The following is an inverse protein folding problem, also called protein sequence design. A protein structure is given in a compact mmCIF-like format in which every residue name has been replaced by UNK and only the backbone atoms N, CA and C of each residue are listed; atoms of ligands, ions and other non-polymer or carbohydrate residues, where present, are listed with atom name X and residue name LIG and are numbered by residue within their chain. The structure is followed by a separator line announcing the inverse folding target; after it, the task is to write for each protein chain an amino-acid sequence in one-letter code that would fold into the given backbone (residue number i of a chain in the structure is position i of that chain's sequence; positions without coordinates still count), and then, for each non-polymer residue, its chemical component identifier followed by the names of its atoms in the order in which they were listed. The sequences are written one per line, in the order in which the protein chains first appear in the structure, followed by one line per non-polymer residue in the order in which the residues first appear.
data_IF_412934352632
#
_entry.id   IF_412934352632
#
_cell.length_a   1.000
_cell.length_b   1.000
_cell.length_c   1.000
_cell.angle_alpha   90.00
_cell.angle_beta   90.00
_cell.angle_gamma   90.00
#
_symmetry.space_group_name_H-M   'P 1'
#
loop_
_entity.id
_entity.type
_entity.pdbx_description
1 polymer ?
#
# COMPACT_ATOMS: atom_id res chain seq x y z
N UNK A 1 47.91 65.28 1.37
CA UNK A 1 48.60 64.44 0.76
C UNK A 1 47.94 63.43 1.06
N UNK A 2 47.40 63.11 -0.76
CA UNK A 2 46.47 61.36 -0.78
C UNK A 2 47.39 60.17 -1.12
N UNK A 3 47.28 59.31 -1.07
CA UNK A 3 46.99 57.96 -1.51
C UNK A 3 48.19 57.30 -1.07
N UNK A 4 47.84 55.83 -0.79
CA UNK A 4 47.58 54.38 -1.42
C UNK A 4 46.77 53.93 -0.59
N UNK A 5 45.81 53.00 -1.78
CA UNK A 5 44.93 51.78 -1.18
C UNK A 5 45.62 50.96 -1.95
N UNK A 6 45.71 49.51 -1.98
CA UNK A 6 45.58 48.19 -2.56
C UNK A 6 45.44 46.91 -1.57
N UNK A 7 43.99 46.56 -0.95
CA UNK A 7 43.37 45.78 -2.09
C UNK A 7 43.81 43.74 -1.54
N UNK A 8 42.70 42.89 -0.89
CA UNK A 8 42.26 41.88 -1.05
C UNK A 8 42.75 41.09 -0.03
N UNK A 9 41.58 40.54 0.94
CA UNK A 9 41.29 39.49 0.45
C UNK A 9 39.51 39.40 1.22
N UNK A 10 38.95 38.52 0.00
CA UNK A 10 37.55 37.89 0.10
C UNK A 10 36.65 37.14 1.70
N UNK A 11 35.45 37.87 1.52
CA UNK A 11 34.31 37.20 1.83
C UNK A 11 34.17 36.08 2.31
N UNK A 12 33.70 35.46 2.84
CA UNK A 12 33.23 34.25 4.09
C UNK A 12 32.53 34.29 5.19
N UNK A 13 31.12 35.02 4.62
CA UNK A 13 29.54 34.77 5.86
C UNK A 13 29.53 32.59 5.98
N UNK A 14 29.90 33.36 7.13
CA UNK A 14 29.58 32.18 7.99
C UNK A 14 28.54 32.30 8.99
N UNK A 15 27.29 32.34 8.70
CA UNK A 15 26.12 31.85 9.65
C UNK A 15 26.74 31.38 10.12
N UNK A 16 26.21 31.47 11.45
CA UNK A 16 26.12 30.68 12.85
C UNK A 16 24.91 30.26 12.68
N UNK A 17 24.66 28.99 12.35
CA UNK A 17 23.49 28.47 12.98
C UNK A 17 23.63 28.34 14.21
N UNK A 18 22.06 29.15 14.91
CA UNK A 18 21.47 28.59 15.62
C UNK A 18 21.71 26.93 16.79
N UNK A 19 22.67 26.90 17.16
CA UNK A 19 23.04 25.53 18.35
C UNK A 19 21.47 25.87 19.03
N UNK A 20 20.39 25.20 18.92
CA UNK A 20 19.59 24.65 19.89
C UNK A 20 19.84 22.96 20.77
N UNK A 21 20.22 23.14 22.24
CA UNK A 21 20.93 21.98 22.36
C UNK A 21 19.47 21.95 22.89
N UNK A 22 19.08 20.87 22.67
CA UNK A 22 18.10 20.03 24.01
C UNK A 22 18.77 18.84 24.08
N UNK A 23 19.51 18.14 24.86
CA UNK A 23 19.89 17.30 25.29
C UNK A 23 18.30 16.14 25.78
N UNK A 24 17.48 16.31 25.05
CA UNK A 24 16.34 15.66 25.58
C UNK A 24 16.60 13.75 25.33
N UNK A 25 17.60 13.22 26.28
CA UNK A 25 17.80 11.52 26.51
C UNK A 25 16.56 10.78 26.80
N UNK A 26 15.50 11.60 26.03
CA UNK A 26 14.73 10.70 25.57
C UNK A 26 14.81 9.57 24.40
N UNK A 27 15.07 8.72 24.50
CA UNK A 27 15.18 7.97 23.35
C UNK A 27 13.73 7.74 23.29
N UNK A 28 13.11 8.13 22.55
CA UNK A 28 11.65 7.14 22.21
C UNK A 28 12.16 6.16 21.65
N UNK A 29 11.42 5.32 22.45
CA UNK A 29 11.92 3.58 21.69
C UNK A 29 11.04 3.53 21.20
N UNK A 30 11.76 3.35 19.72
CA UNK A 30 11.00 3.11 18.42
C UNK A 30 9.87 2.51 18.69
N UNK A 31 8.65 2.68 19.08
CA UNK A 31 7.60 1.87 18.74
C UNK A 31 7.38 1.22 17.52
N UNK A 32 7.39 -0.27 17.49
CA UNK A 32 7.01 -0.90 16.25
C UNK A 32 6.13 -0.43 15.36
N UNK A 33 6.65 -0.22 14.05
CA UNK A 33 5.87 0.58 13.16
C UNK A 33 5.19 -0.17 12.52
N UNK A 34 3.08 0.22 12.82
CA UNK A 34 2.34 -0.60 12.32
C UNK A 34 2.38 -1.22 11.32
N UNK A 35 2.75 -1.48 10.58
CA UNK A 35 3.06 -1.98 9.38
C UNK A 35 1.54 -2.42 8.52
N UNK A 36 0.49 -2.30 9.68
CA UNK A 36 -1.09 -2.33 8.84
C UNK A 36 -1.69 -1.01 9.00
N UNK A 37 -0.88 -0.25 9.19
CA UNK A 37 -2.07 1.41 9.44
C UNK A 37 -2.28 1.84 8.21
N UNK A 38 -4.03 1.92 8.68
CA UNK A 38 -4.35 2.24 7.31
C UNK A 38 -5.67 1.16 6.65
N UNK A 39 -5.07 -0.01 6.70
CA UNK A 39 -5.44 -1.13 6.13
C UNK A 39 -6.73 -1.53 6.47
N UNK A 40 -7.45 -2.10 4.87
CA UNK A 40 -8.89 -2.32 4.62
C UNK A 40 -9.63 -0.99 4.60
N UNK A 41 -8.81 0.26 4.12
CA UNK A 41 -9.55 1.93 4.11
C UNK A 41 -10.07 1.66 3.18
N UNK A 42 -11.36 2.16 2.95
CA UNK A 42 -12.38 2.70 1.75
C UNK A 42 -11.77 4.07 1.33
N UNK A 43 -10.76 5.20 2.32
CA UNK A 43 -10.79 6.37 1.74
C UNK A 43 -10.09 6.11 0.91
N UNK A 44 -10.59 7.49 -0.49
CA UNK A 44 -9.71 7.41 -1.66
C UNK A 44 -8.48 7.91 -1.28
N UNK A 45 -7.14 7.14 -2.09
CA UNK A 45 -5.74 7.44 -1.79
C UNK A 45 -5.25 8.01 -2.88
N UNK A 46 -5.88 7.86 -4.40
CA UNK A 46 -5.79 8.48 -5.02
C UNK A 46 -6.67 9.32 -6.11
N UNK A 47 -6.87 10.47 -5.20
CA UNK A 47 -8.06 11.35 -5.91
C UNK A 47 -9.66 10.53 -5.20
N UNK A 48 -10.29 11.61 -5.37
CA UNK A 48 -12.46 11.53 -5.41
C UNK A 48 -12.19 9.83 -5.97
N UNK A 49 -13.00 8.84 -5.27
CA UNK A 49 -13.57 7.42 -5.96
C UNK A 49 -14.53 8.51 -6.75
N UNK A 50 -15.07 7.60 -8.29
CA UNK A 50 -15.86 8.46 -8.75
C UNK A 50 -16.43 6.54 -9.54
N UNK A 51 -17.97 6.96 -9.51
CA UNK A 51 -18.73 5.80 -10.09
C UNK A 51 -20.35 6.21 -10.81
N UNK A 52 -19.96 6.17 -12.32
CA UNK A 52 -20.83 6.73 -12.98
C UNK A 52 -21.08 5.48 -13.78
N UNK A 53 -20.52 4.12 -13.76
CA UNK A 53 -21.00 3.11 -14.18
C UNK A 53 -22.30 2.32 -13.75
N UNK A 54 -22.36 1.65 -15.35
CA UNK A 54 -23.35 1.04 -14.99
C UNK A 54 -23.03 -0.31 -14.43
N UNK A 55 -23.82 -0.79 -12.86
CA UNK A 55 -23.25 -1.90 -12.59
C UNK A 55 -24.57 -3.19 -12.45
N UNK A 56 -24.98 -2.56 -13.18
CA UNK A 56 -26.44 -3.94 -13.14
C UNK A 56 -26.14 -5.06 -13.37
N UNK A 57 -24.97 -5.19 -14.06
CA UNK A 57 -24.53 -6.46 -14.44
C UNK A 57 -23.89 -7.16 -13.21
N UNK A 58 -23.78 -6.65 -11.94
CA UNK A 58 -22.97 -6.83 -10.67
C UNK A 58 -21.71 -5.96 -10.47
N UNK A 59 -22.51 -5.81 -8.80
CA UNK A 59 -21.45 -4.77 -8.02
C UNK A 59 -20.10 -4.87 -7.93
N UNK A 60 -19.26 -4.07 -8.06
CA UNK A 60 -17.44 -4.04 -8.36
C UNK A 60 -17.35 -3.96 -6.57
N UNK A 61 -16.61 -5.14 -6.37
CA UNK A 61 -16.23 -4.99 -4.76
C UNK A 61 -14.41 -5.71 -5.01
N UNK A 62 -13.84 -4.94 -4.18
CA UNK A 62 -12.86 -4.91 -4.02
C UNK A 62 -12.21 -5.98 -2.65
N UNK A 63 -12.04 -6.71 -2.38
CA UNK A 63 -11.51 -7.71 -1.28
C UNK A 63 -10.02 -6.64 -0.83
N UNK A 64 -10.24 -6.90 0.45
CA UNK A 64 -9.07 -5.94 1.58
C UNK A 64 -8.21 -6.54 1.98
N UNK A 65 -8.40 -8.25 2.18
CA UNK A 65 -7.82 -8.80 2.72
C UNK A 65 -7.20 -9.79 1.91
N UNK A 66 -5.78 -9.72 1.86
CA UNK A 66 -4.65 -11.09 1.17
C UNK A 66 -4.36 -11.76 2.36
N UNK A 67 -3.88 -13.13 2.34
CA UNK A 67 -3.42 -13.92 3.38
C UNK A 67 -2.68 -14.92 2.39
N UNK A 68 -1.58 -14.64 2.50
CA UNK A 68 -0.51 -15.42 1.14
C UNK A 68 -0.24 -16.97 2.33
N UNK A 69 -0.86 -17.53 2.40
CA UNK A 69 -1.00 -18.88 3.34
C UNK A 69 -1.09 -19.84 2.92
N UNK A 70 -1.69 -20.28 1.48
CA UNK A 70 -1.89 -21.51 0.24
C UNK A 70 -2.55 -22.18 1.10
N UNK A 71 -3.77 -22.10 1.80
CA UNK A 71 -5.08 -22.54 2.14
C UNK A 71 -6.45 -22.60 0.91
N UNK A 72 -6.14 -21.91 0.07
CA UNK A 72 -6.66 -21.30 -1.16
C UNK A 72 -8.10 -20.58 -0.88
N UNK A 73 -8.20 -19.76 0.34
CA UNK A 73 -8.81 -19.18 0.61
C UNK A 73 -7.71 -17.40 0.99
N UNK A 74 -8.61 -16.58 0.07
CA UNK A 74 -7.96 -15.00 0.37
C UNK A 74 -6.51 -14.88 -0.41
N UNK A 75 -5.86 -16.48 -0.62
CA UNK A 75 -4.43 -16.64 -1.29
C UNK A 75 -4.07 -14.57 -2.06
N UNK A 76 -5.00 -14.35 -3.15
CA UNK A 76 -4.72 -13.45 -3.87
C UNK A 76 -5.62 -12.18 -4.05
N UNK A 77 -4.51 -11.11 -4.16
CA UNK A 77 -5.74 -10.22 -4.58
C UNK A 77 -6.73 -10.22 -5.94
N UNK A 78 -7.85 -9.83 -4.99
CA UNK A 78 -9.22 -10.34 -5.47
C UNK A 78 -10.32 -9.43 -5.89
N UNK A 79 -10.99 -9.12 -7.06
CA UNK A 79 -11.53 -8.00 -7.62
C UNK A 79 -12.99 -8.70 -8.04
N UNK A 80 -13.92 -8.86 -6.81
CA UNK A 80 -15.73 -9.58 -7.26
C UNK A 80 -16.33 -9.32 -8.45
N UNK A 81 -16.58 -9.62 -9.70
CA UNK A 81 -17.83 -9.08 -10.96
C UNK A 81 -16.64 -8.56 -12.27
N UNK A 82 -15.23 -8.06 -11.67
CA UNK A 82 -14.70 -7.38 -12.26
C UNK A 82 -14.87 -8.10 -13.94
N UNK A 83 -14.77 -9.28 -14.34
CA UNK A 83 -15.11 -9.60 -15.47
C UNK A 83 -16.55 -9.22 -16.16
N UNK A 84 -17.05 -8.75 -15.69
CA UNK A 84 -18.20 -8.63 -16.13
C UNK A 84 -17.87 -7.25 -16.94
N UNK A 85 -17.21 -6.47 -16.64
CA UNK A 85 -16.42 -4.91 -17.39
C UNK A 85 -15.12 -5.35 -17.82
N UNK A 86 -15.16 -5.36 -19.13
CA UNK A 86 -13.96 -5.32 -19.94
C UNK A 86 -13.72 -4.07 -19.97
N UNK A 87 -12.59 -3.79 -20.72
CA UNK A 87 -11.35 -2.96 -20.63
C UNK A 87 -11.32 -1.99 -19.19
N UNK A 88 -10.27 -2.49 -18.39
CA UNK A 88 -9.85 -2.13 -17.27
C UNK A 88 -8.51 -2.36 -16.51
N UNK A 89 -8.28 -1.47 -15.19
CA UNK A 89 -6.62 -1.83 -15.42
C UNK A 89 -6.42 -1.63 -13.60
N UNK A 90 -5.45 -2.18 -13.31
CA UNK A 90 -5.20 -2.45 -11.73
C UNK A 90 -4.20 -1.97 -11.66
N UNK A 91 -3.30 -1.46 -10.69
CA UNK A 91 -2.18 -0.89 -10.24
C UNK A 91 -2.17 -0.58 -9.03
N UNK A 92 -1.28 -1.65 -8.29
CA UNK A 92 -1.02 -1.59 -6.78
C UNK A 92 0.22 -1.06 -6.20
N UNK A 93 0.16 -0.18 -5.16
CA UNK A 93 1.46 0.42 -4.95
C UNK A 93 1.76 -0.04 -3.16
N UNK A 94 2.93 0.12 -2.93
CA UNK A 94 3.49 -0.39 -2.06
C UNK A 94 3.36 0.97 -0.75
N UNK A 95 3.43 0.59 0.52
CA UNK A 95 3.74 1.89 1.79
C UNK A 95 4.02 3.18 1.33
N UNK A 96 5.32 3.19 0.22
CA UNK A 96 6.32 4.31 0.03
C UNK A 96 5.32 5.04 -1.37
N UNK A 97 4.22 4.50 -1.53
CA UNK A 97 3.62 5.12 -3.25
C UNK A 97 4.22 4.70 -4.18
N UNK A 98 5.34 3.77 -3.93
CA UNK A 98 6.17 3.30 -5.13
C UNK A 98 4.42 2.15 -5.96
N UNK A 99 4.85 2.27 -7.43
CA UNK A 99 3.66 1.42 -8.12
C UNK A 99 4.83 -0.12 -8.17
N UNK A 100 4.64 -0.79 -8.00
CA UNK A 100 4.66 -2.48 -7.46
C UNK A 100 4.55 -3.21 -8.83
N UNK A 101 3.23 -3.28 -9.19
CA UNK A 101 2.01 -3.91 -10.16
C UNK A 101 1.45 -3.67 -10.89
N UNK A 102 1.33 -3.38 -11.71
CA UNK A 102 -0.38 -3.18 -12.72
C UNK A 102 -0.04 -4.45 -14.10
N UNK A 103 -1.52 -4.40 -13.86
CA UNK A 103 -2.33 -4.85 -14.96
C UNK A 103 -3.44 -4.58 -15.78
N UNK A 104 -3.76 -4.78 -17.21
CA UNK A 104 -4.42 -4.31 -17.72
C UNK A 104 -5.69 -5.59 -18.05
N UNK A 105 -6.86 -5.44 -18.22
CA UNK A 105 -7.68 -6.61 -18.29
C UNK A 105 -7.52 -7.34 -17.04
N UNK A 106 -7.02 -7.18 -15.82
CA UNK A 106 -7.27 -7.87 -14.60
C UNK A 106 -8.06 -9.18 -14.46
N UNK A 107 -7.14 -10.41 -14.49
CA UNK A 107 -8.13 -11.65 -14.37
C UNK A 107 -7.68 -12.41 -12.98
N UNK A 108 -8.72 -12.56 -12.08
CA UNK A 108 -8.60 -13.08 -10.69
C UNK A 108 -8.08 -14.60 -10.87
N UNK A 109 -6.79 -14.65 -10.06
CA UNK A 109 -6.02 -16.10 -10.07
C UNK A 109 -5.47 -16.62 -11.28
N UNK A 110 -4.95 -15.52 -12.14
CA UNK A 110 -4.20 -15.28 -13.18
C UNK A 110 -2.98 -14.36 -13.19
N UNK A 111 -3.97 -13.21 -13.03
CA UNK A 111 -2.95 -11.92 -12.97
C UNK A 111 -2.69 -12.17 -11.36
N UNK A 112 -1.32 -12.46 -10.72
CA UNK A 112 -0.89 -12.54 -9.82
C UNK A 112 0.14 -11.15 -9.84
N UNK A 113 -0.64 -10.25 -8.12
CA UNK A 113 0.23 -9.12 -7.41
C UNK A 113 1.60 -9.82 -6.82
N UNK A 114 2.63 -9.77 -7.09
CA UNK A 114 3.41 -10.26 -6.65
C UNK A 114 4.09 -11.09 -5.57
N UNK A 115 4.86 -11.97 -5.23
CA UNK A 115 4.85 -12.23 -3.97
C UNK A 115 4.46 -13.85 -4.28
N UNK A 116 3.27 -14.26 -5.08
CA UNK A 116 2.44 -15.67 -5.22
C UNK A 116 3.15 -16.33 -6.67
N UNK A 117 3.49 -17.04 -6.91
CA UNK A 117 2.95 -18.60 -5.53
C UNK A 117 4.14 -18.51 -4.48
N UNK A 118 4.61 -19.08 -3.45
CA UNK A 118 5.67 -19.08 -2.83
C UNK A 118 6.36 -20.44 -2.70
N UNK A 119 7.53 -20.82 -4.10
CA UNK A 119 8.38 -21.84 -4.24
C UNK A 119 8.55 -22.23 -2.61
N UNK A 120 8.33 -23.87 -2.78
CA UNK A 120 9.52 -24.25 -1.22
C UNK A 120 10.50 -24.34 -1.50
N UNK A 121 11.35 -23.81 -2.88
CA UNK A 121 13.07 -23.76 -3.03
C UNK A 121 13.52 -22.24 -3.33
N UNK A 122 12.69 -21.74 -3.59
CA UNK A 122 12.95 -19.95 -4.23
C UNK A 122 12.10 -18.85 -3.87
N UNK A 123 11.75 -18.60 -2.56
CA UNK A 123 10.79 -17.82 -2.29
C UNK A 123 10.55 -16.71 -3.68
N UNK A 124 9.45 -17.05 -4.05
CA UNK A 124 8.44 -15.65 -4.36
C UNK A 124 9.45 -14.21 -3.28
N UNK A 125 10.04 -13.28 -4.18
CA UNK A 125 10.56 -12.26 -3.08
C UNK A 125 9.40 -11.54 -1.95
N UNK A 126 8.94 -11.97 -0.84
CA UNK A 126 7.97 -12.31 -0.49
C UNK A 126 7.89 -10.95 -0.70
N UNK A 127 6.20 -10.30 -0.47
CA UNK A 127 6.04 -9.20 -0.75
C UNK A 127 5.45 -9.00 0.90
N UNK A 128 6.70 -7.99 1.29
CA UNK A 128 6.53 -7.34 3.04
C UNK A 128 5.14 -7.58 3.54
N UNK A 129 4.13 -8.19 4.73
CA UNK A 129 3.26 -7.99 5.31
C UNK A 129 3.06 -6.58 5.95
N UNK A 130 2.16 -6.23 5.59
CA UNK A 130 1.25 -4.32 5.95
C UNK A 130 0.58 -4.29 4.66
N UNK A 131 0.53 -2.46 4.89
CA UNK A 131 -0.76 -2.35 3.98
C UNK A 131 -0.45 -2.23 2.67
N UNK A 132 -1.00 -2.67 1.73
CA UNK A 132 -0.93 -1.74 0.36
C UNK A 132 -1.83 -0.89 -0.20
N UNK A 133 -1.60 0.03 -1.22
CA UNK A 133 -2.90 0.83 -2.33
C UNK A 133 -3.04 0.34 -3.38
N UNK A 134 -4.34 0.21 -3.20
CA UNK A 134 -4.43 -0.11 -5.08
C UNK A 134 -5.76 1.30 -5.76
N UNK A 135 -5.53 0.99 -7.00
CA UNK A 135 -6.16 1.80 -7.71
C UNK A 135 -6.77 1.11 -9.41
N UNK A 136 -7.81 0.82 -9.33
CA UNK A 136 -8.83 0.29 -10.32
C UNK A 136 -9.66 1.42 -10.88
N UNK A 137 -9.21 1.36 -12.14
CA UNK A 137 -10.18 2.11 -13.27
C UNK A 137 -10.79 1.26 -14.17
N UNK A 138 -11.53 1.61 -14.86
CA UNK A 138 -12.85 0.92 -15.98
C UNK A 138 -13.28 2.03 -16.80
N UNK A 139 -12.86 1.40 -18.01
CA UNK A 139 -13.10 2.60 -18.98
C UNK A 139 -12.21 3.52 -19.15
N UNK A 140 -12.07 4.39 -17.94
CA UNK A 140 -11.54 5.43 -18.13
C UNK A 140 -12.01 6.33 -16.24
N UNK A 141 -10.95 6.99 -16.14
CA UNK A 141 -11.40 7.90 -14.96
C UNK A 141 -12.69 8.47 -14.07
N UNK A 142 -13.00 8.72 -15.41
CA UNK A 142 -13.78 9.48 -15.29
C UNK A 142 -14.98 8.72 -15.71
N UNK A 143 -15.62 7.17 -16.19
CA UNK A 143 -16.71 6.84 -15.80
C UNK A 143 -16.07 5.81 -14.60
N UNK A 144 -15.73 5.54 -14.16
CA UNK A 144 -15.48 4.53 -12.81
C UNK A 144 -13.76 4.73 -12.62
N UNK A 145 -13.20 5.15 -10.56
CA UNK A 145 -12.34 4.92 -10.43
C UNK A 145 -12.55 4.77 -9.14
N UNK A 146 -11.82 3.72 -8.62
CA UNK A 146 -12.18 3.30 -7.03
C UNK A 146 -10.03 2.75 -6.51
N UNK A 147 -10.18 3.29 -5.42
CA UNK A 147 -8.61 3.23 -4.60
C UNK A 147 -9.15 3.03 -2.89
N UNK A 148 -8.41 2.43 -2.82
CA UNK A 148 -8.00 2.35 -1.03
C UNK A 148 -7.07 1.50 -0.89
N UNK A 149 -7.06 1.32 0.52
CA UNK A 149 -5.69 -0.40 0.76
C UNK A 149 -6.21 -1.64 1.44
N UNK A 150 -5.06 -2.74 0.82
CA UNK A 150 -5.65 -3.55 1.31
C UNK A 150 -4.28 -4.37 2.27
N UNK A 151 -4.45 -5.25 3.01
CA UNK A 151 -3.56 -5.60 3.94
C UNK A 151 -2.99 -7.34 3.17
N UNK A 152 -1.78 -7.43 3.27
CA UNK A 152 -1.03 -8.36 2.97
C UNK A 152 -0.78 -8.84 4.50
N UNK A 153 -0.85 -10.84 4.32
CA UNK A 153 -0.43 -11.46 5.90
C UNK A 153 0.04 -12.91 5.39
N UNK A 154 1.10 -13.14 5.96
CA UNK A 154 1.63 -14.38 5.58
C UNK A 154 2.18 -15.17 6.98
N UNK A 155 1.31 -15.25 7.95
CA UNK A 155 2.16 -16.03 9.22
C UNK A 155 2.85 -15.55 10.44
N UNK A 156 3.78 -14.24 9.78
CA UNK A 156 4.83 -14.02 10.89
C UNK A 156 4.49 -12.70 11.70
N UNK A 157 3.64 -12.52 11.97
CA UNK A 157 3.36 -11.30 12.90
C UNK A 157 2.24 -11.59 14.00
N UNK A 158 2.45 -11.45 15.21
CA UNK A 158 1.74 -11.25 15.89
C UNK A 158 0.64 -10.53 15.77
N UNK A 159 -0.79 -11.20 15.54
CA UNK A 159 -2.18 -10.22 15.76
C UNK A 159 -1.79 -8.76 14.78
N UNK A 160 -2.32 -9.07 13.56
CA UNK A 160 -2.57 -8.02 12.76
C UNK A 160 -3.65 -7.27 13.23
N UNK A 161 -3.74 -5.80 13.53
CA UNK A 161 -5.23 -4.97 14.10
C UNK A 161 -5.75 -4.90 12.57
N UNK A 162 -7.38 -6.07 12.25
CA UNK A 162 -7.72 -5.87 10.98
C UNK A 162 -8.93 -5.21 11.29
N UNK A 163 -8.85 -4.40 12.63
CA UNK A 163 -10.47 -2.92 12.81
C UNK A 163 -10.13 -2.15 11.56
N UNK A 164 -11.50 -2.39 10.96
CA UNK A 164 -12.23 -1.72 9.72
C UNK A 164 -12.62 -2.74 8.60
N UNK A 165 -11.85 -4.14 8.75
CA UNK A 165 -11.87 -5.29 7.33
C UNK A 165 -13.45 -5.67 7.85
N UNK A 166 -13.72 -5.85 6.83
CA UNK A 166 -15.11 -7.01 6.33
C UNK A 166 -14.80 -8.68 6.85
N UNK A 167 -14.46 -8.73 7.80
CA UNK A 167 -13.82 -10.19 7.96
C UNK A 167 -15.14 -11.25 7.79
N UNK A 168 -16.43 -10.71 7.37
CA UNK A 168 -17.72 -11.67 7.68
C UNK A 168 -17.70 -12.22 5.87
N UNK A 169 -17.62 -11.12 4.61
CA UNK A 169 -17.12 -11.74 3.51
C UNK A 169 -15.52 -12.01 3.28
N UNK A 170 -14.61 -11.89 3.79
CA UNK A 170 -13.14 -11.52 3.27
C UNK A 170 -12.92 -12.31 4.41
N UNK A 171 -13.67 -13.63 5.14
CA UNK A 171 -12.88 -14.66 5.80
C UNK A 171 -11.92 -15.81 5.39
N UNK A 172 -10.69 -15.31 6.20
CA UNK A 172 -9.75 -16.62 6.78
C UNK A 172 -9.71 -17.26 7.89
N UNK A 173 -9.51 -18.62 7.79
CA UNK A 173 -9.51 -19.00 8.98
C UNK A 173 -7.83 -18.53 10.14
N UNK A 174 -6.96 -18.17 8.92
CA UNK A 174 -5.87 -17.77 9.92
C UNK A 174 -6.02 -16.05 10.72
N UNK A 175 -6.89 -15.53 10.00
CA UNK A 175 -7.22 -14.40 10.99
C UNK A 175 -8.05 -14.73 12.35
N UNK A 176 -8.55 -15.52 12.51
CA UNK A 176 -9.76 -16.30 13.04
C UNK A 176 -8.59 -16.99 14.29
N UNK A 177 -8.01 -17.70 13.73
CA UNK A 177 -7.18 -18.64 14.68
C UNK A 177 -5.77 -18.29 14.40
N UNK A 178 -4.91 -17.18 14.91
CA UNK A 178 -3.57 -17.73 14.57
C UNK A 178 -2.41 -18.41 15.13
N UNK A 179 -1.46 -19.02 14.49
CA UNK A 179 -0.99 -20.01 15.05
C UNK A 179 -0.14 -19.77 16.63
N UNK A 180 -0.15 -20.37 17.85
CA UNK A 180 0.41 -19.57 18.86
C UNK A 180 1.81 -19.89 18.53
#
# INVERSE_FOLDING_TARGET
MFKQIKFLIAIGLWFMIVSCGNDDNNREEDLPQNIYEGCCSTEPVFGPNIDNLDQTAGEIEVYTIVTQNGDGINDLFSIRNIELYPNHSVTIYNAENEQIFQSTNYVNGTDFFPGYPQDEDNGANGIPNGTYRYKLVIENEETYRKSGSFCVYTWIDEAPNFEGCNLGTEFDPIIAFPPN
#
